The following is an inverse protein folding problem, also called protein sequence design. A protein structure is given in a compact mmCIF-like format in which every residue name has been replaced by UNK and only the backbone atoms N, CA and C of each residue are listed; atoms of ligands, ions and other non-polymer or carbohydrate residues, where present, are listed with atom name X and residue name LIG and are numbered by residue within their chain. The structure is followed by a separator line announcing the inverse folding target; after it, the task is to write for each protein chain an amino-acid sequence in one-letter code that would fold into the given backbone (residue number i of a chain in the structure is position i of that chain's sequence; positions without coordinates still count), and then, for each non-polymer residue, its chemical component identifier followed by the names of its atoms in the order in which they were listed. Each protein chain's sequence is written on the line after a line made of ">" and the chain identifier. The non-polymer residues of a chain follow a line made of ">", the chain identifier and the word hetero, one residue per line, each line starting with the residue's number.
data_IF_534377737212
#
_entry.id   IF_534377737212
#
_cell.length_a   1.000
_cell.length_b   1.000
_cell.length_c   1.000
_cell.angle_alpha   90.00
_cell.angle_beta   90.00
_cell.angle_gamma   90.00
#
_symmetry.space_group_name_H-M   'P 1'
#
loop_
_entity.id
_entity.type
_entity.pdbx_description
1 polymer ?
#
# COMPACT_ATOMS: atom_id res chain seq x y z
N UNK A 1 -2.06 19.42 -42.58
CA UNK A 1 -1.40 18.76 -42.10
C UNK A 1 -1.63 18.55 -40.57
N UNK A 2 -1.89 17.46 -40.19
CA UNK A 2 -2.71 16.61 -39.02
C UNK A 2 -1.13 17.60 -37.75
N UNK A 3 -1.70 17.72 -36.45
CA UNK A 3 -1.06 18.08 -35.72
C UNK A 3 -0.59 16.70 -34.70
N UNK A 4 1.01 16.63 -34.38
CA UNK A 4 1.19 15.32 -33.63
C UNK A 4 0.27 15.00 -32.29
N UNK A 5 -0.02 16.14 -31.91
CA UNK A 5 -0.86 16.01 -30.32
C UNK A 5 -2.00 16.89 -30.39
N UNK A 6 -3.18 16.22 -30.92
CA UNK A 6 -4.43 16.90 -30.91
C UNK A 6 -4.95 17.21 -30.01
N UNK A 7 -5.02 16.50 -28.47
CA UNK A 7 -5.86 16.40 -27.94
C UNK A 7 -5.24 17.69 -26.50
N UNK A 8 -6.50 18.53 -25.97
CA UNK A 8 -6.01 19.56 -25.06
C UNK A 8 -6.35 19.24 -23.62
N UNK A 9 -5.25 19.21 -22.79
CA UNK A 9 -5.49 19.46 -21.49
C UNK A 9 -5.71 20.67 -20.61
N UNK A 10 -7.13 21.02 -19.91
CA UNK A 10 -6.96 22.53 -19.18
C UNK A 10 -7.30 22.44 -17.41
N UNK A 11 -6.64 22.73 -16.90
CA UNK A 11 -7.18 22.44 -15.83
C UNK A 11 -7.11 25.01 -15.29
N UNK A 12 -7.61 24.93 -13.61
CA UNK A 12 -7.61 25.94 -13.05
C UNK A 12 -6.21 25.79 -11.93
N UNK A 13 -5.83 27.00 -12.01
CA UNK A 13 -4.60 27.47 -10.99
C UNK A 13 -4.54 28.50 -10.47
N UNK A 14 -4.53 28.59 -9.03
CA UNK A 14 -4.32 29.65 -8.54
C UNK A 14 -3.18 30.74 -8.89
N UNK A 15 -2.91 31.57 -7.87
CA UNK A 15 -1.71 32.56 -8.64
C UNK A 15 -0.27 32.02 -8.56
N UNK A 16 -0.51 30.82 -6.89
CA UNK A 16 0.27 30.77 -6.32
C UNK A 16 0.98 29.66 -7.00
N UNK A 17 0.25 28.44 -7.88
CA UNK A 17 0.27 27.78 -7.97
C UNK A 17 1.12 27.62 -9.45
N UNK A 18 0.18 29.05 -9.71
CA UNK A 18 0.84 29.30 -11.65
C UNK A 18 2.31 30.16 -11.52
N UNK A 19 2.46 30.59 -10.40
CA UNK A 19 3.71 31.16 -10.23
C UNK A 19 5.16 30.33 -9.85
N UNK A 20 5.03 29.12 -8.99
CA UNK A 20 5.54 27.96 -8.78
C UNK A 20 5.88 27.30 -10.01
N UNK A 21 4.47 26.97 -11.17
CA UNK A 21 4.98 26.61 -12.25
C UNK A 21 5.76 27.12 -13.00
N UNK A 22 5.95 28.17 -13.75
CA UNK A 22 6.63 29.42 -14.11
C UNK A 22 7.88 29.16 -13.48
N UNK A 23 8.26 28.80 -12.66
CA UNK A 23 9.15 29.30 -11.78
C UNK A 23 10.52 27.77 -12.12
N UNK A 24 9.58 26.67 -12.23
CA UNK A 24 9.70 25.26 -12.61
C UNK A 24 10.21 25.11 -14.19
N UNK A 25 8.91 25.58 -14.66
CA UNK A 25 9.93 25.85 -16.18
C UNK A 25 10.70 26.65 -16.50
N UNK A 26 11.28 27.68 -15.52
CA UNK A 26 12.47 28.35 -16.17
C UNK A 26 13.34 27.73 -15.47
N UNK A 27 13.52 26.90 -14.28
CA UNK A 27 14.51 26.01 -13.67
C UNK A 27 14.86 25.02 -14.42
N UNK A 28 14.04 24.40 -15.33
CA UNK A 28 13.85 23.05 -16.26
C UNK A 28 14.22 23.77 -17.62
N UNK A 29 14.22 24.75 -18.03
CA UNK A 29 14.03 25.32 -19.81
C UNK A 29 12.68 24.54 -20.75
N UNK A 30 11.80 24.17 -19.91
CA UNK A 30 11.13 23.26 -20.51
C UNK A 30 9.65 24.17 -20.55
N UNK A 31 8.92 24.07 -22.05
CA UNK A 31 7.69 24.47 -22.08
C UNK A 31 6.38 23.93 -21.11
N UNK A 32 5.42 24.13 -21.05
CA UNK A 32 4.35 24.08 -19.72
C UNK A 32 3.62 22.97 -20.03
N UNK A 33 3.56 22.86 -21.41
CA UNK A 33 3.14 21.21 -22.20
C UNK A 33 4.45 20.02 -21.98
N UNK A 34 5.61 20.75 -21.96
CA UNK A 34 6.41 19.64 -21.57
C UNK A 34 6.82 19.38 -20.08
N UNK A 35 6.70 20.56 -19.94
CA UNK A 35 6.70 20.38 -17.86
C UNK A 35 5.52 19.37 -17.44
N UNK A 36 3.91 19.83 -17.71
CA UNK A 36 3.21 19.05 -17.52
C UNK A 36 3.34 17.57 -17.91
N UNK A 37 3.78 17.39 -19.11
CA UNK A 37 3.83 15.57 -19.40
C UNK A 37 4.40 15.18 -18.69
N UNK A 38 5.61 15.53 -18.87
CA UNK A 38 6.61 14.72 -17.79
C UNK A 38 6.38 14.32 -16.36
N UNK A 39 5.52 15.78 -15.74
CA UNK A 39 4.86 15.37 -14.51
C UNK A 39 3.98 14.22 -14.44
N UNK A 40 3.38 14.59 -15.31
CA UNK A 40 2.07 13.66 -15.52
C UNK A 40 1.90 12.43 -15.73
N UNK A 41 3.10 11.96 -16.52
CA UNK A 41 3.42 10.95 -17.33
C UNK A 41 4.50 9.99 -16.38
N UNK A 42 5.52 10.29 -15.56
CA UNK A 42 6.98 10.37 -14.62
C UNK A 42 6.40 10.10 -13.27
N UNK A 43 5.20 10.86 -12.89
CA UNK A 43 4.57 10.65 -11.36
C UNK A 43 4.04 9.37 -11.49
N UNK A 44 4.65 8.83 -10.69
CA UNK A 44 4.25 7.24 -9.79
C UNK A 44 3.35 7.61 -9.10
N UNK A 45 1.97 7.65 -9.53
CA UNK A 45 0.63 7.81 -8.29
C UNK A 45 0.73 6.36 -7.54
N UNK A 46 1.15 6.54 -6.70
CA UNK A 46 1.23 5.20 -5.84
C UNK A 46 -0.57 4.89 -4.94
N UNK A 47 -1.26 4.41 -5.49
CA UNK A 47 -2.47 3.86 -5.03
C UNK A 47 -2.15 3.10 -3.79
N UNK A 48 -2.40 3.45 -3.00
CA UNK A 48 -2.09 2.85 -1.61
C UNK A 48 -3.05 1.75 -1.73
N UNK A 49 -2.70 0.44 -2.47
CA UNK A 49 -4.19 -0.53 -2.43
C UNK A 49 -3.99 -1.64 -0.98
N UNK A 50 -4.44 -0.93 -0.62
CA UNK A 50 -4.91 -1.07 0.91
C UNK A 50 -5.83 -2.61 0.94
N UNK A 51 -5.85 -3.15 -0.17
CA UNK A 51 -7.10 -4.42 0.08
C UNK A 51 -6.27 -5.25 0.42
N UNK A 52 -4.90 -5.79 0.17
CA UNK A 52 -4.07 -7.23 0.65
C UNK A 52 -4.29 -7.26 2.00
N UNK A 53 -4.08 -5.77 2.52
CA UNK A 53 -4.04 -5.38 3.87
C UNK A 53 -5.63 -6.09 4.68
N UNK A 54 -6.73 -5.72 3.77
CA UNK A 54 -8.02 -5.87 4.47
C UNK A 54 -8.16 -7.41 4.15
N UNK A 55 -7.89 -8.33 3.67
CA UNK A 55 -7.72 -9.71 3.91
C UNK A 55 -7.27 -10.47 4.68
N UNK A 56 -5.75 -10.16 5.31
CA UNK A 56 -5.23 -10.08 6.40
C UNK A 56 -6.36 -10.19 7.97
N UNK A 57 -6.45 -9.05 8.33
CA UNK A 57 -7.27 -9.09 9.33
C UNK A 57 -8.22 -9.69 9.68
N UNK A 58 -8.78 -10.25 9.09
CA UNK A 58 -9.73 -11.61 9.28
C UNK A 58 -8.94 -12.57 9.70
N UNK A 59 -7.71 -12.91 9.28
CA UNK A 59 -6.70 -13.95 9.46
C UNK A 59 -5.71 -13.85 11.21
N UNK A 60 -5.65 -12.83 11.55
CA UNK A 60 -5.35 -12.21 12.42
C UNK A 60 -6.03 -11.96 13.82
N UNK A 61 -7.30 -11.83 13.62
CA UNK A 61 -8.70 -12.08 14.24
C UNK A 61 -8.80 -13.16 15.07
N UNK A 62 -8.86 -14.27 14.07
CA UNK A 62 -9.15 -15.94 14.18
C UNK A 62 -7.30 -16.06 15.40
N UNK A 63 -6.66 -15.57 15.27
CA UNK A 63 -4.96 -15.94 15.47
C UNK A 63 -5.62 -15.62 17.21
N UNK A 64 -5.60 -14.19 17.26
CA UNK A 64 -5.67 -13.80 18.66
C UNK A 64 -6.81 -14.18 19.14
N UNK A 65 -7.84 -14.42 19.10
CA UNK A 65 -9.02 -15.61 19.56
C UNK A 65 -8.57 -17.09 20.06
N UNK A 66 -7.61 -17.74 18.68
CA UNK A 66 -7.35 -18.80 19.27
C UNK A 66 -6.23 -18.74 20.44
N UNK A 67 -5.12 -17.76 20.21
CA UNK A 67 -4.44 -17.39 21.83
C UNK A 67 -4.79 -17.37 23.05
N UNK A 68 -6.06 -16.81 22.98
CA UNK A 68 -7.03 -16.02 23.72
C UNK A 68 -7.79 -17.61 25.15
N UNK A 69 -8.14 -18.95 24.10
CA UNK A 69 -8.30 -19.83 24.48
C UNK A 69 -7.22 -20.54 25.08
N UNK A 70 -5.88 -20.52 24.14
CA UNK A 70 -5.04 -21.27 25.01
C UNK A 70 -4.53 -20.37 26.16
N UNK A 71 -4.49 -19.36 26.32
CA UNK A 71 -4.58 -18.43 27.90
C UNK A 71 -5.60 -18.90 28.97
N UNK A 72 -6.60 -18.57 28.67
CA UNK A 72 -7.89 -19.14 28.91
C UNK A 72 -7.66 -20.62 29.66
N UNK A 73 -7.49 -21.55 29.07
CA UNK A 73 -7.18 -22.92 29.22
C UNK A 73 -6.01 -22.82 30.39
N UNK A 74 -5.06 -22.31 30.43
CA UNK A 74 -3.90 -21.90 31.27
C UNK A 74 -4.46 -21.47 32.51
N UNK A 75 -4.82 -20.30 32.47
CA UNK A 75 -5.65 -19.96 33.72
C UNK A 75 -6.55 -20.94 34.45
N UNK A 76 -7.01 -21.59 33.60
CA UNK A 76 -8.12 -22.92 34.68
C UNK A 76 -6.65 -23.67 35.03
N UNK A 77 -5.88 -23.88 35.16
CA UNK A 77 -5.19 -24.82 35.67
C UNK A 77 -4.93 -25.75 34.96
N UNK A 78 -5.42 -26.25 33.63
CA UNK A 78 -5.04 -26.98 32.47
C UNK A 78 -3.97 -26.60 32.05
N UNK A 79 -3.29 -28.23 31.69
CA UNK A 79 -1.90 -27.96 30.90
C UNK A 79 -2.57 -27.97 29.56
N UNK A 80 -2.31 -27.13 28.47
CA UNK A 80 -3.09 -27.13 26.77
C UNK A 80 -2.13 -28.14 25.94
N UNK A 81 -3.40 -28.99 25.51
CA UNK A 81 -2.83 -30.36 24.78
C UNK A 81 -1.58 -29.89 23.90
N UNK A 82 -0.58 -30.44 24.00
CA UNK A 82 0.47 -29.71 23.02
C UNK A 82 0.10 -29.82 21.70
N UNK A 83 -0.50 -30.68 21.24
CA UNK A 83 -0.83 -30.72 19.85
C UNK A 83 -1.51 -29.71 19.07
N UNK A 84 -2.76 -29.34 20.48
CA UNK A 84 -3.28 -27.58 19.88
C UNK A 84 -2.44 -26.85 20.15
N UNK A 85 -1.66 -26.37 21.32
CA UNK A 85 -0.16 -25.51 20.37
C UNK A 85 0.52 -25.42 19.59
N UNK A 86 0.78 -26.87 18.91
CA UNK A 86 1.84 -26.70 18.04
C UNK A 86 0.85 -26.76 16.60
N UNK A 87 -0.06 -27.14 16.39
CA UNK A 87 -1.49 -26.43 15.33
C UNK A 87 -1.51 -24.98 15.59
N UNK A 88 -1.48 -24.51 16.26
CA UNK A 88 -1.46 -22.37 16.37
C UNK A 88 -0.44 -22.04 15.95
N UNK A 89 0.89 -22.64 16.46
CA UNK A 89 2.20 -21.84 16.06
C UNK A 89 2.33 -22.18 14.29
N UNK A 90 2.25 -23.30 14.26
CA UNK A 90 2.32 -23.62 12.66
C UNK A 90 1.61 -22.80 11.98
N UNK A 91 0.03 -22.56 12.31
CA UNK A 91 -0.88 -21.15 11.35
C UNK A 91 -0.35 -19.97 11.03
N UNK A 92 0.42 -20.05 13.00
CA UNK A 92 1.38 -18.13 12.61
C UNK A 92 2.41 -17.93 11.87
N UNK A 93 2.68 -19.23 11.74
CA UNK A 93 4.33 -19.54 10.79
C UNK A 93 3.77 -19.17 9.46
N UNK A 94 2.76 -19.85 9.08
CA UNK A 94 1.79 -19.89 7.54
C UNK A 94 1.81 -18.29 7.21
N UNK A 95 0.57 -17.82 8.15
CA UNK A 95 0.77 -16.49 8.27
C UNK A 95 1.98 -15.82 7.97
N UNK A 96 2.92 -15.70 8.74
CA UNK A 96 4.07 -14.57 8.39
C UNK A 96 4.70 -15.13 7.42
N UNK A 97 4.40 -16.36 6.63
CA UNK A 97 5.64 -16.12 5.44
C UNK A 97 4.44 -15.81 4.10
N UNK A 98 3.53 -15.64 4.10
CA UNK A 98 2.73 -15.28 2.96
C UNK A 98 2.57 -13.59 3.57
N UNK A 99 2.55 -12.83 4.52
CA UNK A 99 2.78 -11.50 4.78
C UNK A 99 4.58 -11.16 4.58
N UNK A 100 5.37 -11.83 4.93
CA UNK A 100 6.72 -11.45 4.04
C UNK A 100 6.41 -11.51 2.61
N UNK A 101 6.23 -13.00 1.57
CA UNK A 101 5.88 -12.90 0.56
C UNK A 101 5.09 -11.51 -0.10
N UNK A 102 3.87 -10.97 0.73
CA UNK A 102 2.73 -9.79 -0.13
C UNK A 102 3.81 -8.87 -0.34
N UNK A 103 4.61 -8.44 1.26
CA UNK A 103 5.70 -7.08 1.37
C UNK A 103 6.98 -7.32 0.03
N UNK A 104 7.21 -8.26 0.20
CA UNK A 104 8.18 -8.30 -0.98
C UNK A 104 7.82 -8.46 -2.39
N UNK A 105 6.31 -8.29 -2.49
CA UNK A 105 6.16 -7.77 -4.21
C UNK A 105 5.34 -6.27 -3.70
N UNK A 106 5.45 -5.58 -2.95
CA UNK A 106 5.81 -4.25 -3.00
C UNK A 106 6.87 -3.56 -3.31
N UNK A 107 7.95 -4.19 -2.88
CA UNK A 107 9.08 -3.54 -3.17
C UNK A 107 9.38 -3.65 -4.62
#
# INVERSE_FOLDING_TARGET
>A
MNRSRPHRLAFRASDDELTTIRNKQKLYGLTQQELCLQSILNSKIYTTDLSGIKEFIPQLKRVGNNLNQIVHVCNCGYEPLYEKVSKELRELEIIWQLLKQYLAKQA
#
